data_IF_630341814037
#
_entry.id   IF_630341814037
#
_cell.length_a   1.000
_cell.length_b   1.000
_cell.length_c   1.000
_cell.angle_alpha   90.00
_cell.angle_beta   90.00
_cell.angle_gamma   90.00
#
_symmetry.space_group_name_H-M   'P 1'
#
loop_
_entity.id
_entity.type
_entity.pdbx_description
1 polymer ?
#
# COMPACT_ATOMS: atom_id res chain seq x y z
N UNK A 1 -8.01 6.95 8.87
CA UNK A 1 -8.29 5.38 9.10
C UNK A 1 -8.21 4.76 8.07
N UNK A 2 -7.07 3.87 7.67
CA UNK A 2 -7.36 3.12 6.44
C UNK A 2 -8.90 2.31 6.24
N UNK A 3 -9.45 1.83 6.91
CA UNK A 3 -10.75 1.41 7.02
C UNK A 3 -11.75 2.12 6.03
N UNK A 4 -11.48 3.07 7.15
CA UNK A 4 -12.66 4.56 6.71
C UNK A 4 -12.39 4.89 5.37
N UNK A 5 -11.35 5.34 4.72
CA UNK A 5 -10.96 5.46 3.46
C UNK A 5 -11.09 4.61 2.37
N UNK A 6 -10.96 3.03 2.69
CA UNK A 6 -11.82 1.94 1.73
C UNK A 6 -13.36 2.07 1.65
N UNK A 7 -13.89 2.15 3.12
CA UNK A 7 -15.64 2.25 2.96
C UNK A 7 -15.79 3.55 2.16
N UNK A 8 -15.52 4.94 2.85
CA UNK A 8 -15.62 6.16 1.71
C UNK A 8 -15.75 5.52 -0.09
N UNK A 9 -14.43 5.18 0.32
CA UNK A 9 -14.41 4.98 -1.39
C UNK A 9 -14.91 3.80 -2.13
N UNK A 10 -15.41 2.72 -1.40
CA UNK A 10 -16.75 1.92 -1.97
C UNK A 10 -17.69 2.27 -1.78
N UNK A 11 -18.52 3.52 -0.86
CA UNK A 11 -19.40 3.94 -1.36
C UNK A 11 -19.88 5.61 -2.83
N UNK A 12 -18.34 5.99 -2.67
CA UNK A 12 -18.12 6.98 -3.76
C UNK A 12 -17.83 6.48 -5.15
N UNK A 13 -17.27 5.14 -5.19
CA UNK A 13 -16.68 4.71 -6.62
C UNK A 13 -18.17 3.18 -6.62
N UNK A 14 -19.30 3.45 -5.65
CA UNK A 14 -20.92 2.52 -6.64
C UNK A 14 -19.76 1.11 -6.20
N UNK A 15 -19.40 0.57 -5.38
CA UNK A 15 -18.47 -1.17 -5.87
C UNK A 15 -19.12 -1.89 -4.65
N UNK A 16 -20.09 -2.53 -5.16
CA UNK A 16 -20.69 -3.89 -4.78
C UNK A 16 -19.94 -5.24 -4.88
N UNK A 17 -19.39 -4.94 -5.90
CA UNK A 17 -18.61 -6.41 -6.64
C UNK A 17 -17.22 -5.74 -7.95
N UNK A 18 -16.33 -6.92 -7.83
CA UNK A 18 -15.44 -6.62 -8.55
C UNK A 18 -14.12 -6.17 -8.01
N UNK A 19 -13.22 -5.70 -8.77
CA UNK A 19 -11.85 -4.92 -8.44
C UNK A 19 -12.37 -3.92 -7.40
N UNK A 20 -11.81 -3.27 -6.13
CA UNK A 20 -11.81 -2.45 -4.81
C UNK A 20 -11.20 -0.99 -5.55
N UNK A 21 -9.98 -1.60 -6.43
CA UNK A 21 -9.47 -0.16 -7.35
C UNK A 21 -9.89 -0.48 -8.23
N UNK A 22 -10.31 0.20 -9.17
CA UNK A 22 -10.85 0.78 -10.38
C UNK A 22 -9.81 1.89 -11.59
N UNK A 23 -9.50 1.64 -12.78
CA UNK A 23 -9.21 2.59 -13.47
C UNK A 23 -9.81 3.70 -13.42
N UNK A 24 -9.59 5.08 -13.18
CA UNK A 24 -9.73 6.04 -13.61
C UNK A 24 -9.57 6.36 -14.19
N UNK A 25 -10.29 7.40 -15.88
CA UNK A 25 -9.76 7.97 -16.81
C UNK A 25 -9.61 9.64 -16.59
N UNK A 26 -9.22 10.59 -17.44
CA UNK A 26 -8.88 12.16 -17.59
C UNK A 26 -10.09 12.76 -16.99
N UNK A 27 -11.10 11.98 -17.68
CA UNK A 27 -12.47 12.43 -17.75
C UNK A 27 -13.07 12.20 -17.12
N UNK A 28 -12.88 12.19 -15.23
CA UNK A 28 -13.37 11.69 -13.95
C UNK A 28 -14.31 10.46 -14.29
N UNK A 29 -13.96 9.51 -15.18
CA UNK A 29 -14.89 8.47 -15.52
C UNK A 29 -14.21 6.99 -14.79
N UNK A 30 -15.05 6.65 -13.87
CA UNK A 30 -14.42 5.53 -13.61
C UNK A 30 -14.97 4.04 -14.38
N UNK A 31 -13.49 3.61 -14.49
CA UNK A 31 -13.73 2.14 -15.26
C UNK A 31 -14.22 1.04 -14.43
N UNK A 32 -14.52 0.21 -15.17
CA UNK A 32 -14.95 -1.20 -14.84
C UNK A 32 -13.65 -2.14 -14.34
N UNK A 33 -12.27 -2.02 -14.98
CA UNK A 33 -11.00 -2.95 -15.11
C UNK A 33 -10.52 -2.28 -13.47
N UNK A 34 -9.65 -3.12 -13.05
CA UNK A 34 -8.81 -3.24 -12.35
C UNK A 34 -7.72 -2.22 -12.12
N UNK A 35 -7.29 -1.44 -11.44
CA UNK A 35 -6.24 -0.83 -11.55
C UNK A 35 -4.60 -1.73 -11.60
N UNK A 36 -4.06 -1.17 -12.32
CA UNK A 36 -2.72 -1.90 -12.67
C UNK A 36 -1.71 -1.54 -11.75
N UNK A 37 -1.05 -2.08 -11.30
CA UNK A 37 0.31 -2.26 -10.52
C UNK A 37 0.90 -0.54 -11.00
N UNK A 38 1.39 -0.93 -12.54
CA UNK A 38 1.92 0.39 -12.55
C UNK A 38 1.31 1.77 -12.47
N UNK A 39 0.35 1.81 -12.34
CA UNK A 39 -0.69 2.92 -11.87
C UNK A 39 -0.62 3.24 -10.32
N UNK A 40 -0.67 1.94 -9.46
CA UNK A 40 -0.44 2.24 -8.12
C UNK A 40 1.30 2.44 -7.84
N UNK A 41 1.80 2.21 -8.75
CA UNK A 41 3.69 2.88 -8.41
C UNK A 41 3.33 4.51 -8.54
N UNK A 42 2.72 4.96 -9.68
CA UNK A 42 3.00 5.85 -10.06
C UNK A 42 2.13 6.86 -8.66
N UNK A 43 1.23 6.72 -8.89
CA UNK A 43 -0.05 7.23 -7.47
C UNK A 43 1.56 7.67 -5.99
N UNK A 44 2.16 6.36 -5.95
CA UNK A 44 2.97 6.69 -4.70
C UNK A 44 3.87 7.54 -5.06
N UNK A 45 4.68 7.48 -5.97
CA UNK A 45 5.37 8.39 -6.52
C UNK A 45 4.98 9.91 -6.90
N UNK A 46 4.14 10.03 -7.06
CA UNK A 46 3.43 11.30 -7.19
C UNK A 46 3.00 11.87 -5.67
N UNK A 47 2.53 10.97 -4.38
CA UNK A 47 2.44 11.08 -3.14
C UNK A 47 3.92 11.67 -2.73
N UNK A 48 4.79 10.60 -2.72
CA UNK A 48 6.52 11.14 -2.35
C UNK A 48 6.34 12.22 -2.74
N UNK A 49 6.52 12.83 -3.90
CA UNK A 49 6.61 14.73 -4.63
C UNK A 49 5.67 15.41 -3.82
N UNK A 50 4.33 15.01 -3.39
CA UNK A 50 3.76 16.00 -3.12
C UNK A 50 4.41 16.27 -1.66
N UNK A 51 5.08 15.41 -0.99
CA UNK A 51 5.51 15.45 0.67
C UNK A 51 7.04 15.82 0.64
N UNK A 52 7.31 16.11 -0.52
CA UNK A 52 9.11 16.24 -0.32
C UNK A 52 10.24 15.41 -0.82
N UNK A 53 9.32 14.00 -0.49
CA UNK A 53 10.01 13.19 -0.20
C UNK A 53 10.62 12.63 -2.30
N UNK A 54 12.06 12.01 -2.08
CA UNK A 54 12.32 11.40 -3.79
C UNK A 54 11.98 10.81 -4.03
N UNK A 55 10.81 10.73 -5.26
CA UNK A 55 9.91 9.83 -5.85
C UNK A 55 10.47 7.75 -6.84
N UNK A 56 11.83 8.26 -6.55
CA UNK A 56 12.74 7.21 -7.67
C UNK A 56 12.96 6.13 -6.42
N UNK A 57 12.82 6.82 -4.96
CA UNK A 57 13.10 5.60 -3.55
C UNK A 57 11.57 4.63 -3.27
N UNK A 58 10.29 5.28 -3.88
CA UNK A 58 9.34 5.02 -3.30
C UNK A 58 8.21 4.24 -4.29
N UNK A 59 7.87 3.33 -3.90
CA UNK A 59 6.94 2.22 -5.23
C UNK A 59 6.02 1.39 -3.99
N UNK A 60 5.30 0.55 -4.51
CA UNK A 60 4.10 -0.78 -3.78
C UNK A 60 5.11 -1.62 -2.58
N UNK A 61 6.72 -1.79 -3.16
CA UNK A 61 7.41 -2.50 -2.14
C UNK A 61 7.92 -1.38 -0.80
N UNK A 62 8.27 0.04 -0.97
CA UNK A 62 8.83 0.63 0.16
C UNK A 62 7.86 1.02 0.84
N UNK A 63 6.13 0.87 0.90
CA UNK A 63 5.15 1.17 1.52
C UNK A 63 5.32 0.01 2.85
N UNK A 64 5.55 -1.18 2.11
CA UNK A 64 6.24 -2.80 2.82
C UNK A 64 6.89 -2.92 3.77
N UNK A 65 7.86 -1.97 3.33
CA UNK A 65 9.32 -2.47 3.83
C UNK A 65 8.91 -1.27 5.32
N UNK A 66 7.93 0.03 4.88
CA UNK A 66 8.02 1.02 5.81
C UNK A 66 6.37 0.53 6.91
N UNK A 67 5.78 -0.30 6.74
CA UNK A 67 5.12 -1.20 7.64
C UNK A 67 5.32 -2.07 8.59
N UNK A 68 6.64 -2.89 8.09
CA UNK A 68 7.42 -4.00 8.79
C UNK A 68 8.38 -2.79 9.65
N UNK A 69 8.88 -2.21 9.51
CA UNK A 69 9.84 -1.25 10.43
C UNK A 69 8.88 -0.48 11.34
N UNK A 70 7.60 -0.03 10.79
CA UNK A 70 6.61 0.36 12.02
C UNK A 70 6.26 -0.70 13.04
N UNK A 71 5.63 -1.48 12.32
CA UNK A 71 5.64 -2.76 13.33
C UNK A 71 6.32 -3.36 14.16
N UNK A 72 7.96 -3.16 14.01
CA UNK A 72 9.03 -3.67 14.64
C UNK A 72 9.01 -2.34 15.86
N UNK A 73 9.11 -0.66 15.68
CA UNK A 73 9.15 0.23 16.65
C UNK A 73 8.10 0.01 17.33
N UNK A 74 6.75 -1.11 17.00
CA UNK A 74 5.50 -0.75 17.55
C UNK A 74 5.66 -2.00 18.84
N UNK A 75 7.04 -2.68 18.50
CA UNK A 75 7.06 -3.87 19.13
C UNK A 75 6.15 -5.34 19.04
N UNK A 76 5.58 -5.41 17.74
CA UNK A 76 5.17 -6.53 17.09
C UNK A 76 5.74 -7.61 17.14
N UNK A 77 5.37 -8.51 17.53
CA UNK A 77 5.70 -10.27 17.43
C UNK A 77 6.06 -10.51 15.70
N UNK A 78 7.33 -10.76 15.57
CA UNK A 78 8.04 -11.36 14.24
C UNK A 78 7.04 -12.30 13.52
N UNK A 79 6.69 -13.48 14.40
CA UNK A 79 5.58 -14.21 14.01
C UNK A 79 4.11 -13.06 13.10
N UNK A 80 3.61 -11.96 14.40
CA UNK A 80 2.56 -11.63 13.16
C UNK A 80 2.93 -10.41 11.87
N UNK A 81 4.32 -10.48 12.24
CA UNK A 81 4.41 -9.51 10.94
C UNK A 81 5.31 -10.61 10.03
N UNK A 82 5.26 -11.24 10.01
CA UNK A 82 5.66 -12.28 8.98
C UNK A 82 4.19 -13.05 8.24
N UNK A 83 3.20 -13.07 9.40
CA UNK A 83 2.01 -13.83 9.07
C UNK A 83 1.15 -12.75 8.19
N UNK A 84 1.56 -11.18 8.53
CA UNK A 84 0.69 -9.79 8.19
C UNK A 84 1.40 -9.67 6.49
N UNK A 85 2.81 -10.15 6.77
CA UNK A 85 3.39 -9.25 5.45
C UNK A 85 3.33 -10.84 4.41
N UNK A 86 2.82 -12.02 4.79
CA UNK A 86 3.36 -13.08 4.29
C UNK A 86 4.96 -13.80 3.91
N UNK A 87 6.03 -13.04 4.56
CA UNK A 87 7.35 -13.82 4.80
C UNK A 87 7.13 -15.05 4.50
N UNK A 88 8.01 -16.13 3.95
CA UNK A 88 8.10 -17.44 4.78
C UNK A 88 9.18 -17.36 5.33
N UNK A 89 10.42 -16.37 5.33
CA UNK A 89 11.69 -17.18 5.95
C UNK A 89 11.45 -15.52 6.90
N UNK A 90 12.28 -16.02 8.62
CA UNK A 90 12.05 -14.80 9.59
C UNK A 90 13.36 -14.01 9.14
N UNK A 91 14.69 -14.19 8.21
CA UNK A 91 15.76 -13.96 8.10
C UNK A 91 15.26 -12.03 7.18
N UNK A 92 14.74 -12.60 6.64
CA UNK A 92 14.14 -11.16 5.64
C UNK A 92 13.82 -10.17 6.57
N UNK A 93 13.20 -10.17 8.06
CA UNK A 93 12.29 -9.81 9.29
C UNK A 93 13.53 -9.66 10.09
N UNK A 94 14.72 -9.76 10.25
CA UNK A 94 15.49 -9.85 11.46
C UNK A 94 16.14 -8.36 11.08
N UNK A 95 15.96 -7.36 11.72
CA UNK A 95 16.35 -6.35 11.81
C UNK A 95 17.31 -6.48 12.25
N UNK A 96 19.19 -6.68 12.46
CA UNK A 96 19.81 -6.91 12.98
C UNK A 96 19.97 -6.09 14.05
N UNK A 97 19.96 -6.34 15.40
CA UNK A 97 20.23 -5.35 16.58
C UNK A 97 21.83 -5.53 17.14
N UNK A 98 22.07 -4.45 16.90
CA UNK A 98 23.17 -4.17 18.24
C UNK A 98 22.61 -4.01 19.70
#
# INVERSE_FOLDING_TARGET
>A
CPVQAVLDWQVVAGITTGPLFRRLYRSDRLGRERLTPQRVALIIKRLARAVGLDPERYAGHSLRSGFLTSAAHAHASIFKMADQSRHKSLDVLRVDGD
#
